data_IF_363032559079
#
_entry.id   IF_363032559079
#
_cell.length_a   1.000
_cell.length_b   1.000
_cell.length_c   1.000
_cell.angle_alpha   90.00
_cell.angle_beta   90.00
_cell.angle_gamma   90.00
#
_symmetry.space_group_name_H-M   'P 1'
#
loop_
_entity.id
_entity.type
_entity.pdbx_description
1 polymer ?
#
# COMPACT_ATOMS: atom_id res chain seq x y z
N UNK A 1 -24.97 41.48 28.33
CA UNK A 1 -23.44 40.72 29.28
C UNK A 1 -23.81 39.15 29.49
N UNK A 2 -24.81 38.97 30.17
CA UNK A 2 -25.05 37.20 29.87
C UNK A 2 -24.64 36.78 28.63
N UNK A 3 -25.05 36.99 27.41
CA UNK A 3 -24.99 36.45 26.30
C UNK A 3 -23.84 36.21 25.69
N UNK A 4 -22.96 37.00 25.89
CA UNK A 4 -21.59 37.56 25.27
C UNK A 4 -20.44 36.47 26.42
N UNK A 5 -21.12 36.29 27.02
CA UNK A 5 -20.34 35.47 28.26
C UNK A 5 -20.61 33.38 27.96
N UNK A 6 -21.61 33.24 27.71
CA UNK A 6 -22.45 32.39 27.04
C UNK A 6 -21.79 31.66 26.14
N UNK A 7 -21.51 32.86 24.99
CA UNK A 7 -20.85 32.50 23.70
C UNK A 7 -19.55 32.13 23.70
N UNK A 8 -18.84 33.28 24.80
CA UNK A 8 -17.21 32.78 25.25
C UNK A 8 -17.31 31.43 25.59
N UNK A 9 -17.88 30.92 26.54
CA UNK A 9 -17.59 29.99 26.98
C UNK A 9 -18.62 28.58 25.82
N UNK A 10 -18.89 28.87 25.11
CA UNK A 10 -19.87 27.98 24.12
C UNK A 10 -17.95 27.96 23.26
N UNK A 11 -17.77 28.75 22.24
CA UNK A 11 -16.20 28.97 21.89
C UNK A 11 -15.11 28.31 22.43
N UNK A 12 -14.70 28.36 23.84
CA UNK A 12 -13.67 28.78 24.48
C UNK A 12 -14.02 26.47 24.57
N UNK A 13 -15.10 26.07 25.40
CA UNK A 13 -15.18 24.11 25.31
C UNK A 13 -15.37 23.95 23.82
N UNK A 14 -15.36 24.70 22.70
CA UNK A 14 -15.49 24.44 21.18
C UNK A 14 -13.80 24.05 20.68
N UNK A 15 -13.33 25.33 21.26
CA UNK A 15 -11.35 25.23 20.54
C UNK A 15 -11.15 24.01 21.36
N UNK A 16 -11.64 23.56 22.78
CA UNK A 16 -10.94 22.96 23.94
C UNK A 16 -11.50 21.48 23.14
N UNK A 17 -12.45 21.11 22.53
CA UNK A 17 -12.55 19.81 21.80
C UNK A 17 -11.72 19.30 20.50
N UNK A 18 -11.67 21.11 19.80
CA UNK A 18 -10.39 20.58 18.85
C UNK A 18 -8.72 21.04 19.09
N UNK A 19 -8.51 20.91 20.13
CA UNK A 19 -7.76 21.09 20.83
C UNK A 19 -7.01 19.51 21.02
N UNK A 20 -8.37 19.02 21.68
CA UNK A 20 -8.10 17.44 22.06
C UNK A 20 -7.95 16.48 20.40
N UNK A 21 -8.64 17.04 19.49
CA UNK A 21 -8.69 16.11 17.87
C UNK A 21 -7.32 16.21 17.60
N UNK A 22 -7.01 17.71 17.45
CA UNK A 22 -5.17 17.95 17.27
C UNK A 22 -4.34 17.26 18.23
N UNK A 23 -4.59 17.39 18.93
CA UNK A 23 -3.56 16.15 20.24
C UNK A 23 -3.54 15.19 19.99
N UNK A 24 -4.53 14.37 19.76
CA UNK A 24 -4.30 12.93 19.06
C UNK A 24 -4.19 12.54 17.75
N UNK A 25 -4.38 13.87 17.24
CA UNK A 25 -3.37 13.58 15.82
C UNK A 25 -1.84 13.60 16.08
N UNK A 26 -1.49 14.49 16.75
CA UNK A 26 0.26 14.67 17.13
C UNK A 26 0.92 13.56 17.91
N UNK A 27 -0.37 12.68 18.64
CA UNK A 27 0.30 12.01 19.70
C UNK A 27 0.48 10.64 18.48
N UNK A 28 -0.48 10.44 17.07
CA UNK A 28 -0.56 9.36 16.36
C UNK A 28 0.46 9.95 14.89
N UNK A 29 1.14 10.73 15.49
CA UNK A 29 2.37 11.11 13.88
C UNK A 29 2.85 9.27 13.61
N UNK A 30 3.04 9.03 14.33
CA UNK A 30 4.61 7.65 13.80
C UNK A 30 3.57 6.63 13.92
N UNK A 31 2.30 6.62 14.10
CA UNK A 31 1.32 5.41 13.92
C UNK A 31 1.31 5.03 12.34
N UNK A 32 1.69 4.33 12.12
CA UNK A 32 1.64 3.53 11.12
C UNK A 32 -0.02 3.30 10.86
N UNK A 33 -0.72 3.18 9.25
CA UNK A 33 -1.79 3.77 8.69
C UNK A 33 -2.72 4.54 9.41
N UNK A 34 -2.18 5.36 10.33
CA UNK A 34 -3.29 6.51 11.29
C UNK A 34 -3.97 7.35 10.01
N UNK A 35 -5.08 7.49 10.64
CA UNK A 35 -6.13 8.23 9.79
C UNK A 35 -6.44 9.55 10.53
N UNK A 36 -5.87 10.27 10.28
CA UNK A 36 -6.10 11.52 10.96
C UNK A 36 -7.54 12.37 10.68
N UNK A 37 -7.84 13.11 11.92
CA UNK A 37 -9.18 13.69 12.46
C UNK A 37 -9.32 15.00 12.00
N UNK A 38 -10.58 15.55 11.64
CA UNK A 38 -10.46 17.06 11.33
C UNK A 38 -12.05 17.30 12.08
N UNK A 39 -12.25 18.08 12.61
CA UNK A 39 -13.57 18.67 13.48
C UNK A 39 -13.61 20.13 13.05
N UNK A 40 -15.23 20.04 12.11
CA UNK A 40 -15.68 21.41 12.06
C UNK A 40 -16.38 22.15 13.22
N UNK A 41 -16.55 23.48 12.31
CA UNK A 41 -17.73 24.57 12.95
C UNK A 41 -18.88 24.26 12.62
N UNK A 42 -19.81 24.72 13.95
CA UNK A 42 -21.29 25.21 13.55
C UNK A 42 -21.72 26.27 14.48
N UNK A 43 -21.98 27.36 13.42
CA UNK A 43 -23.36 28.23 14.12
C UNK A 43 -23.88 28.08 14.94
N UNK A 44 -24.23 28.67 16.37
CA UNK A 44 -25.80 28.33 16.88
C UNK A 44 -26.69 29.36 16.16
N UNK A 45 -28.20 29.50 16.71
CA UNK A 45 -28.66 29.95 15.93
C UNK A 45 -28.76 31.48 16.26
N UNK A 46 -28.48 32.51 15.59
CA UNK A 46 -28.85 33.87 15.43
C UNK A 46 -30.28 34.32 15.69
N UNK A 47 -30.05 35.70 17.09
CA UNK A 47 -31.41 36.14 17.29
C UNK A 47 -31.29 37.53 16.46
N UNK A 48 -32.45 37.34 15.94
CA UNK A 48 -33.02 38.51 15.40
C UNK A 48 -33.17 40.26 16.06
N UNK A 49 -32.71 40.99 16.29
CA UNK A 49 -32.71 42.08 17.47
C UNK A 49 -33.84 43.21 16.45
N UNK A 50 -33.28 43.09 15.34
CA UNK A 50 -34.33 44.10 14.21
C UNK A 50 -34.83 43.28 13.21
N UNK A 51 -35.72 43.34 12.57
CA UNK A 51 -36.48 42.75 11.54
C UNK A 51 -35.63 43.66 10.02
N UNK A 52 -35.57 43.40 9.12
CA UNK A 52 -35.48 43.67 7.81
C UNK A 52 -36.79 44.81 7.54
N UNK A 53 -36.71 46.13 6.81
CA UNK A 53 -37.40 46.98 6.12
C UNK A 53 -37.43 46.97 5.35
N UNK A 54 -38.07 46.61 4.06
CA UNK A 54 -38.23 47.47 2.81
C UNK A 54 -38.20 48.55 2.54
N UNK A 55 -37.80 49.38 1.25
CA UNK A 55 -37.88 50.65 1.08
C UNK A 55 -39.23 51.03 0.67
N UNK A 56 -39.84 52.06 1.00
CA UNK A 56 -40.85 52.55 0.66
C UNK A 56 -40.90 54.04 -0.19
N UNK A 57 -41.10 53.87 -1.08
CA UNK A 57 -41.16 54.83 -2.42
C UNK A 57 -42.28 56.12 -1.95
N UNK A 58 -42.95 55.54 -1.19
CA UNK A 58 -44.04 56.88 -0.88
C UNK A 58 -43.51 58.09 0.13
N UNK A 59 -42.84 57.59 0.98
CA UNK A 59 -41.68 58.22 2.20
C UNK A 59 -40.46 58.44 2.02
N UNK A 60 -40.07 58.22 0.95
CA UNK A 60 -38.17 58.37 0.55
C UNK A 60 -37.32 57.40 1.19
N UNK A 61 -37.97 56.70 2.26
CA UNK A 61 -36.74 56.25 2.75
C UNK A 61 -36.20 54.72 2.50
N UNK A 62 -34.99 54.59 2.39
CA UNK A 62 -34.33 53.47 2.23
C UNK A 62 -34.61 52.31 3.22
N UNK A 63 -34.63 50.93 2.48
CA UNK A 63 -34.53 49.49 3.36
C UNK A 63 -33.61 49.63 3.99
N UNK A 64 -33.87 48.86 5.13
CA UNK A 64 -32.83 48.71 6.52
C UNK A 64 -32.54 47.20 6.26
N UNK A 65 -31.60 46.63 6.70
CA UNK A 65 -30.92 45.00 6.66
C UNK A 65 -31.48 45.10 8.52
N UNK A 66 -31.66 43.61 8.10
CA UNK A 66 -31.91 42.80 9.44
C UNK A 66 -30.72 43.12 10.34
N UNK A 67 -30.59 43.06 11.57
CA UNK A 67 -29.53 43.11 12.68
C UNK A 67 -29.92 41.83 13.67
N UNK A 68 -28.82 40.87 13.14
CA UNK A 68 -28.77 40.02 14.14
C UNK A 68 -27.67 40.00 14.91
N UNK A 69 -27.98 38.95 16.38
CA UNK A 69 -26.28 38.22 17.02
C UNK A 69 -26.71 37.09 16.99
N UNK A 70 -25.41 36.78 16.77
CA UNK A 70 -25.28 34.94 16.95
C UNK A 70 -25.24 34.67 18.57
N UNK A 71 -25.56 33.60 18.76
CA UNK A 71 -25.74 33.01 20.13
C UNK A 71 -24.34 31.85 20.54
N UNK A 72 -23.34 31.75 19.72
CA UNK A 72 -21.80 31.12 19.83
C UNK A 72 -21.84 30.49 18.78
N UNK A 73 -20.80 28.94 18.86
CA UNK A 73 -20.51 28.20 17.80
C UNK A 73 -20.63 26.94 18.94
N UNK A 74 -20.78 25.69 18.26
CA UNK A 74 -20.77 24.26 18.61
C UNK A 74 -19.82 23.57 17.68
N UNK A 75 -19.76 22.55 18.27
CA UNK A 75 -18.37 21.38 17.38
C UNK A 75 -19.95 20.55 16.58
N UNK A 76 -19.22 20.68 15.00
CA UNK A 76 -20.31 20.44 14.07
C UNK A 76 -20.10 18.87 13.94
N UNK A 77 -18.88 18.14 12.95
CA UNK A 77 -18.68 17.19 13.11
C UNK A 77 -17.57 16.64 13.13
N UNK A 78 -16.74 15.90 13.57
CA UNK A 78 -15.47 15.40 13.59
C UNK A 78 -15.16 14.03 12.50
N UNK A 79 -14.59 14.45 11.42
CA UNK A 79 -14.23 13.99 10.49
C UNK A 79 -12.73 13.04 9.93
N UNK A 80 -12.85 12.31 9.57
CA UNK A 80 -11.85 11.30 9.61
C UNK A 80 -11.12 10.87 7.87
N UNK A 81 -10.28 11.12 7.63
CA UNK A 81 -9.67 10.84 6.22
C UNK A 81 -8.83 9.78 5.93
N UNK A 82 -10.19 8.84 5.66
CA UNK A 82 -10.29 7.44 5.45
C UNK A 82 -9.67 7.01 4.02
N UNK A 83 -9.90 7.80 3.35
CA UNK A 83 -9.75 7.61 2.03
C UNK A 83 -8.21 8.22 1.14
N UNK A 84 -7.94 9.29 2.62
CA UNK A 84 -6.81 9.85 2.03
C UNK A 84 -5.05 9.06 1.85
N UNK A 85 -4.54 8.74 0.96
CA UNK A 85 -3.65 8.10 1.06
C UNK A 85 -2.15 8.81 1.71
N UNK A 86 -1.60 8.32 2.33
CA UNK A 86 -0.05 9.14 3.06
C UNK A 86 0.90 8.92 2.59
N UNK A 87 2.22 9.20 2.79
CA UNK A 87 3.29 8.89 2.39
C UNK A 87 3.71 7.94 2.71
N UNK A 88 4.44 7.23 1.83
CA UNK A 88 5.70 6.01 2.21
C UNK A 88 6.84 6.43 3.04
N UNK A 89 7.30 5.42 4.08
CA UNK A 89 7.84 5.27 5.09
C UNK A 89 9.06 3.90 4.87
N UNK A 90 9.97 4.37 4.69
CA UNK A 90 11.31 2.99 4.52
C UNK A 90 11.26 2.58 5.61
N UNK A 91 11.15 1.44 6.12
CA UNK A 91 11.29 0.59 7.19
C UNK A 91 12.94 -0.34 7.21
N UNK A 92 13.25 -0.78 5.75
CA UNK A 92 14.46 -1.67 5.10
C UNK A 92 13.94 -3.03 6.13
N UNK A 93 12.34 -3.50 6.04
CA UNK A 93 12.06 -4.57 6.40
C UNK A 93 11.17 -5.04 5.44
N UNK A 94 11.79 -6.23 4.40
CA UNK A 94 11.13 -6.92 3.10
C UNK A 94 9.44 -6.98 3.37
N UNK A 95 9.14 -7.27 4.23
CA UNK A 95 7.79 -7.88 4.84
C UNK A 95 6.59 -6.23 4.90
N UNK A 96 7.52 -5.46 5.02
CA UNK A 96 6.44 -4.09 5.19
C UNK A 96 6.41 -3.12 3.64
N UNK A 97 4.67 -3.79 3.57
CA UNK A 97 4.29 -3.19 2.11
C UNK A 97 3.41 -2.28 2.55
N UNK A 98 3.64 -1.32 1.20
CA UNK A 98 2.57 -0.51 1.34
C UNK A 98 1.80 -0.46 -0.21
N UNK A 99 0.27 -0.10 0.42
CA UNK A 99 -0.84 -0.22 -1.08
C UNK A 99 -0.95 1.61 -1.66
N UNK A 100 -0.63 1.57 -2.91
CA UNK A 100 -0.75 2.48 -3.02
C UNK A 100 -2.49 2.22 -4.31
N UNK A 101 -3.13 3.37 -3.93
CA UNK A 101 -4.37 3.10 -3.99
C UNK A 101 -5.65 3.31 -2.97
N UNK A 102 -6.80 2.89 -3.57
CA UNK A 102 -8.16 2.96 -2.44
C UNK A 102 -8.12 1.67 -1.76
N UNK A 103 -7.37 0.39 -2.18
CA UNK A 103 -7.79 -0.54 -1.69
C UNK A 103 -7.25 -0.76 -0.11
N UNK A 104 -7.36 -1.76 0.03
CA UNK A 104 -7.58 -2.53 2.01
C UNK A 104 -6.47 -3.67 1.86
N UNK A 105 -5.81 -3.80 2.80
CA UNK A 105 -5.29 -5.23 3.14
C UNK A 105 -6.29 -6.07 3.70
N UNK A 106 -6.57 -7.33 3.52
CA UNK A 106 -7.43 -8.21 4.63
C UNK A 106 -7.15 -9.07 5.36
N UNK A 107 -7.33 -8.50 6.59
CA UNK A 107 -6.89 -9.71 7.74
C UNK A 107 -7.64 -10.36 8.39
N UNK A 108 -7.67 -11.75 8.75
CA UNK A 108 -8.32 -12.49 9.62
C UNK A 108 -8.27 -13.04 11.15
N UNK A 109 -9.04 -13.29 12.09
CA UNK A 109 -8.57 -13.47 13.24
C UNK A 109 -9.13 -14.79 13.23
N UNK A 110 -9.77 -15.70 12.14
CA UNK A 110 -10.12 -17.05 11.80
C UNK A 110 -11.38 -17.15 12.04
N UNK A 111 -12.29 -16.16 12.51
CA UNK A 111 -13.70 -15.52 12.65
C UNK A 111 -14.08 -14.59 12.38
N UNK A 112 -13.31 -13.85 12.16
CA UNK A 112 -14.21 -12.04 11.16
C UNK A 112 -13.28 -11.38 10.63
N UNK A 113 -13.60 -11.08 8.71
CA UNK A 113 -12.33 -10.04 8.19
C UNK A 113 -12.17 -9.05 8.82
N UNK A 114 -11.35 -7.75 8.68
CA UNK A 114 -11.10 -6.67 9.42
C UNK A 114 -10.22 -6.03 7.98
N UNK A 115 -10.51 -4.73 7.41
CA UNK A 115 -9.61 -4.14 6.35
C UNK A 115 -8.54 -3.38 7.60
N UNK A 116 -7.47 -3.44 6.67
CA UNK A 116 -6.31 -2.63 7.23
C UNK A 116 -5.37 -2.05 6.35
N UNK A 117 -4.94 -0.81 6.28
CA UNK A 117 -4.02 -0.15 5.34
C UNK A 117 -2.82 -0.21 6.48
N UNK A 118 -2.49 -1.02 7.25
CA UNK A 118 -1.32 -0.97 8.06
C UNK A 118 -0.70 -2.29 7.12
N UNK A 119 0.76 -2.14 6.80
CA UNK A 119 1.53 -3.08 5.87
C UNK A 119 2.66 -3.62 6.61
N UNK A 120 2.22 -3.22 7.78
CA UNK A 120 3.68 -4.44 8.81
C UNK A 120 3.53 -5.38 8.94
N UNK A 121 3.67 -6.42 8.15
CA UNK A 121 3.93 -8.11 8.43
C UNK A 121 5.80 -8.63 9.17
N UNK A 122 5.20 -9.74 9.03
CA UNK A 122 5.74 -10.48 9.76
C UNK A 122 5.29 -12.17 9.33
N UNK A 123 6.23 -13.33 9.11
CA UNK A 123 5.92 -14.93 8.51
C UNK A 123 5.74 -15.51 9.87
N UNK A 124 5.49 -15.86 10.35
CA UNK A 124 5.13 -16.90 11.09
C UNK A 124 5.80 -18.19 11.20
N UNK A 125 5.72 -18.80 12.25
CA UNK A 125 6.34 -20.15 12.23
C UNK A 125 5.98 -20.87 11.17
N UNK A 126 4.30 -21.16 11.32
CA UNK A 126 3.71 -22.11 10.10
C UNK A 126 3.56 -21.68 8.60
N UNK A 127 4.84 -19.89 8.46
CA UNK A 127 4.64 -19.83 6.95
C UNK A 127 3.55 -18.76 6.65
N UNK A 128 2.84 -18.55 7.63
CA UNK A 128 1.82 -17.66 7.21
C UNK A 128 2.02 -16.06 7.30
N UNK A 129 1.88 -15.49 6.69
CA UNK A 129 1.84 -13.81 6.89
C UNK A 129 0.62 -13.33 7.70
N UNK A 130 1.19 -12.59 8.76
CA UNK A 130 0.57 -12.20 9.64
C UNK A 130 1.02 -10.45 9.91
N UNK A 131 0.13 -10.09 10.56
CA UNK A 131 0.48 -8.54 11.04
C UNK A 131 0.93 -8.11 12.38
N UNK A 132 2.08 -7.55 12.39
CA UNK A 132 2.93 -7.27 13.50
C UNK A 132 2.09 -6.72 14.77
N UNK A 133 1.14 -5.92 14.66
CA UNK A 133 0.65 -5.59 15.65
C UNK A 133 -0.48 -6.39 16.51
N UNK A 134 -1.14 -7.20 15.59
CA UNK A 134 -2.48 -8.16 16.50
C UNK A 134 -1.94 -9.71 16.03
N UNK A 135 -1.63 -9.64 15.09
CA UNK A 135 -0.95 -11.33 15.07
C UNK A 135 -2.12 -12.27 14.05
N UNK A 136 -2.70 -11.42 12.99
CA UNK A 136 -3.89 -11.84 12.38
C UNK A 136 -3.43 -11.99 10.90
N UNK A 137 -3.82 -13.60 10.36
CA UNK A 137 -3.09 -13.82 8.85
C UNK A 137 -3.63 -12.90 7.92
N UNK A 138 -2.72 -12.63 7.12
CA UNK A 138 -3.35 -11.85 5.74
C UNK A 138 -4.15 -12.95 5.00
N UNK A 139 -5.28 -12.13 4.39
CA UNK A 139 -6.01 -13.22 3.43
C UNK A 139 -5.96 -12.39 2.28
N UNK A 140 -5.62 -13.77 1.04
CA UNK A 140 -5.88 -13.53 -0.51
C UNK A 140 -6.15 -14.71 -1.37
N UNK A 141 -5.67 -14.52 -2.36
CA UNK A 141 -5.94 -15.77 -3.24
C UNK A 141 -4.31 -16.06 -3.11
N UNK A 142 -4.56 -17.84 -3.33
CA UNK A 142 -3.47 -18.96 -3.65
C UNK A 142 -3.06 -19.00 -4.74
N UNK A 143 -1.83 -19.11 -5.44
CA UNK A 143 -1.66 -19.56 -6.44
C UNK A 143 -1.11 -21.06 -7.23
N UNK A 144 -2.08 -21.71 -7.90
CA UNK A 144 -2.21 -22.84 -8.70
C UNK A 144 -0.67 -23.01 -9.01
N UNK A 145 -0.30 -24.52 -8.03
CA UNK A 145 1.79 -25.04 -8.53
C UNK A 145 1.40 -25.68 -9.95
N UNK A 146 0.47 -25.88 -10.59
CA UNK A 146 0.05 -26.80 -12.02
C UNK A 146 0.90 -25.55 -13.16
N UNK A 147 -0.14 -24.57 -13.29
CA UNK A 147 -0.30 -23.45 -14.22
C UNK A 147 0.44 -22.10 -13.68
N UNK A 148 0.62 -21.40 -12.11
CA UNK A 148 1.01 -20.68 -12.02
C UNK A 148 -0.22 -19.45 -11.93
N UNK A 149 -1.06 -19.90 -11.91
CA UNK A 149 -2.17 -18.65 -12.14
C UNK A 149 -2.77 -18.97 -10.82
N UNK A 150 -2.99 -16.91 -10.42
CA UNK A 150 -3.63 -17.09 -9.30
C UNK A 150 -5.53 -17.75 -9.34
N UNK A 151 -5.55 -18.56 -8.52
CA UNK A 151 -6.78 -19.37 -8.03
C UNK A 151 -7.65 -17.59 -6.73
N UNK A 152 -8.64 -17.54 -8.08
CA UNK A 152 -9.91 -16.59 -7.54
C UNK A 152 -11.00 -17.40 -7.02
N UNK A 153 -10.95 -18.07 -6.24
CA UNK A 153 -11.94 -18.69 -5.68
C UNK A 153 -11.92 -18.57 -4.42
N UNK A 154 -11.60 -18.93 -3.48
CA UNK A 154 -11.58 -18.83 -1.92
C UNK A 154 -10.64 -18.00 -1.66
N UNK A 155 -10.81 -16.89 -0.99
CA UNK A 155 -9.99 -16.23 0.23
C UNK A 155 -9.56 -17.08 1.18
N UNK A 156 -7.98 -17.05 1.18
CA UNK A 156 -7.33 -18.17 2.69
C UNK A 156 -6.55 -17.72 3.11
N UNK A 157 -5.44 -18.14 4.24
CA UNK A 157 -4.52 -17.36 4.65
C UNK A 157 -3.54 -17.04 4.03
N UNK A 158 -2.77 -15.99 3.44
CA UNK A 158 -1.47 -16.08 2.70
C UNK A 158 -0.26 -16.91 3.18
N UNK A 159 -0.03 -18.22 2.73
CA UNK A 159 1.00 -18.55 2.88
C UNK A 159 2.48 -18.81 1.87
N UNK A 160 3.22 -17.69 2.87
CA UNK A 160 4.12 -17.42 1.67
C UNK A 160 5.66 -18.57 1.97
N UNK A 161 5.91 -18.98 3.07
CA UNK A 161 7.07 -20.14 3.38
C UNK A 161 5.98 -21.60 3.85
N UNK A 162 5.76 -21.67 2.22
CA UNK A 162 5.15 -23.20 2.16
C UNK A 162 6.45 -24.41 1.58
N UNK A 163 6.54 -25.23 2.15
CA UNK A 163 7.74 -26.29 1.22
C UNK A 163 7.68 -26.16 0.08
N UNK A 164 6.48 -25.85 -0.44
CA UNK A 164 6.58 -26.12 -2.34
C UNK A 164 7.38 -24.93 -2.54
N UNK A 165 6.89 -23.49 -2.34
CA UNK A 165 7.49 -22.14 -2.36
C UNK A 165 8.91 -22.20 -1.74
N UNK A 166 9.32 -22.96 -1.02
CA UNK A 166 11.10 -22.85 -0.83
C UNK A 166 12.12 -23.48 -1.70
N UNK A 167 11.36 -24.35 -1.93
CA UNK A 167 12.10 -25.02 -3.23
C UNK A 167 11.38 -25.12 -4.39
N UNK A 168 12.33 -24.47 -5.83
CA UNK A 168 12.18 -24.34 -6.49
C UNK A 168 11.98 -26.01 -7.57
N UNK A 169 11.07 -26.70 -8.19
CA UNK A 169 11.81 -27.95 -8.79
C UNK A 169 12.39 -27.96 -10.10
N UNK A 170 13.58 -28.44 -10.07
CA UNK A 170 14.85 -28.83 -10.89
C UNK A 170 14.39 -28.83 -12.61
N UNK A 171 14.73 -27.87 -13.55
CA UNK A 171 14.42 -28.08 -14.91
C UNK A 171 15.60 -28.57 -15.52
N UNK A 172 15.27 -29.02 -16.25
CA UNK A 172 16.27 -29.72 -17.22
C UNK A 172 16.90 -28.70 -18.88
N UNK A 173 17.89 -28.55 -19.22
CA UNK A 173 18.23 -27.72 -19.58
C UNK A 173 17.78 -27.91 -21.32
N UNK A 174 16.49 -27.74 -21.41
CA UNK A 174 16.17 -28.20 -22.96
C UNK A 174 16.74 -27.47 -24.52
N UNK A 175 17.45 -26.13 -24.05
CA UNK A 175 17.94 -25.43 -25.43
C UNK A 175 19.25 -24.72 -25.05
N UNK A 176 19.88 -24.78 -25.97
CA UNK A 176 21.27 -24.22 -25.69
C UNK A 176 21.63 -23.31 -27.21
N UNK A 177 21.69 -22.14 -27.06
CA UNK A 177 22.18 -21.45 -28.30
C UNK A 177 23.53 -21.00 -28.06
N UNK A 178 24.50 -21.55 -29.05
CA UNK A 178 25.58 -21.01 -29.00
C UNK A 178 25.60 -20.16 -30.25
N UNK A 179 26.20 -18.54 -30.05
CA UNK A 179 26.31 -17.74 -30.82
C UNK A 179 27.97 -16.85 -30.80
N UNK A 180 28.17 -16.84 -32.22
CA UNK A 180 29.99 -16.31 -32.35
C UNK A 180 29.99 -16.21 -33.49
N UNK A 181 31.11 -15.40 -33.88
CA UNK A 181 32.24 -14.98 -35.04
C UNK A 181 33.65 -15.90 -34.70
N UNK A 182 33.93 -16.96 -35.37
CA UNK A 182 34.70 -17.58 -35.83
C UNK A 182 35.93 -16.80 -36.67
N UNK A 183 37.50 -16.74 -36.01
CA UNK A 183 37.93 -16.05 -36.91
C UNK A 183 39.12 -16.66 -37.32
N UNK A 184 39.43 -17.44 -39.07
CA UNK A 184 40.03 -17.46 -39.62
C UNK A 184 41.32 -17.63 -38.99
N UNK A 185 41.72 -16.53 -38.64
CA UNK A 185 43.32 -16.03 -37.67
C UNK A 185 43.58 -16.55 -36.62
N UNK A 186 42.40 -17.28 -36.07
CA UNK A 186 42.14 -17.21 -34.36
C UNK A 186 43.31 -18.65 -34.34
N UNK A 187 44.38 -18.92 -33.65
CA UNK A 187 45.04 -19.43 -33.55
C UNK A 187 44.51 -21.20 -33.01
N UNK A 188 42.94 -20.99 -31.96
CA UNK A 188 42.52 -21.82 -31.26
C UNK A 188 41.69 -22.63 -32.64
N UNK A 189 41.44 -21.95 -33.66
CA UNK A 189 40.43 -22.44 -34.66
C UNK A 189 41.64 -23.48 -35.44
N UNK A 190 42.96 -22.81 -35.83
CA UNK A 190 43.96 -23.81 -36.55
C UNK A 190 44.81 -24.74 -36.08
N UNK A 191 44.63 -25.06 -34.41
CA UNK A 191 45.20 -25.96 -33.60
C UNK A 191 44.48 -27.67 -33.99
N UNK A 192 45.53 -28.50 -33.77
CA UNK A 192 44.42 -29.63 -33.59
C UNK A 192 43.62 -30.18 -33.28
N UNK A 193 43.48 -29.65 -31.95
CA UNK A 193 42.29 -29.84 -30.54
C UNK A 193 41.28 -28.86 -31.22
N UNK A 194 41.24 -27.85 -31.92
CA UNK A 194 40.30 -26.78 -32.22
C UNK A 194 39.77 -25.74 -31.41
N UNK A 195 38.79 -24.77 -31.65
CA UNK A 195 38.71 -23.94 -30.47
C UNK A 195 37.27 -24.51 -29.44
N UNK A 196 38.18 -24.48 -28.47
CA UNK A 196 37.08 -25.03 -27.13
C UNK A 196 35.78 -23.91 -26.63
N UNK A 197 34.40 -24.41 -26.37
CA UNK A 197 33.28 -23.67 -25.70
C UNK A 197 32.64 -24.63 -24.80
N UNK A 198 32.46 -23.97 -23.28
CA UNK A 198 32.06 -24.63 -22.21
C UNK A 198 30.72 -24.51 -22.63
N UNK A 199 29.99 -25.56 -22.44
CA UNK A 199 28.31 -25.35 -21.97
C UNK A 199 28.02 -25.79 -20.78
N UNK A 200 27.35 -25.01 -19.96
CA UNK A 200 27.09 -25.53 -18.55
C UNK A 200 25.30 -25.58 -18.78
N UNK A 201 24.95 -27.21 -18.45
CA UNK A 201 23.88 -27.58 -18.54
C UNK A 201 23.11 -28.06 -17.60
N UNK A 202 21.64 -28.18 -16.91
CA UNK A 202 21.56 -28.79 -16.13
C UNK A 202 20.53 -29.92 -16.10
N UNK A 203 20.21 -31.29 -15.49
CA UNK A 203 19.94 -32.28 -15.53
C UNK A 203 18.55 -31.83 -15.36
N UNK A 204 17.26 -32.72 -15.47
CA UNK A 204 16.05 -32.98 -14.63
C UNK A 204 16.31 -33.53 -13.33
N UNK A 205 17.44 -33.78 -12.40
CA UNK A 205 18.19 -33.42 -11.00
C UNK A 205 18.25 -32.26 -10.30
N UNK A 206 18.47 -31.15 -11.26
CA UNK A 206 18.99 -29.77 -10.99
C UNK A 206 20.59 -30.17 -10.99
N UNK A 207 20.99 -31.23 -11.35
CA UNK A 207 22.93 -31.15 -11.20
C UNK A 207 23.40 -30.30 -12.72
N UNK A 208 24.39 -29.60 -12.13
CA UNK A 208 25.21 -28.85 -13.25
C UNK A 208 25.95 -30.05 -14.24
N UNK A 209 26.10 -30.01 -15.15
CA UNK A 209 27.42 -30.91 -16.24
C UNK A 209 27.45 -29.76 -16.83
N UNK A 210 29.22 -29.30 -17.10
CA UNK A 210 29.91 -28.67 -18.48
C UNK A 210 30.40 -29.75 -19.28
N UNK A 211 29.58 -29.70 -20.91
CA UNK A 211 30.17 -30.04 -21.84
C UNK A 211 31.15 -29.16 -22.73
N UNK A 212 32.27 -30.10 -22.90
CA UNK A 212 33.13 -29.22 -23.85
C UNK A 212 33.00 -29.36 -25.25
N UNK A 213 32.55 -28.57 -26.34
CA UNK A 213 32.06 -28.70 -27.49
C UNK A 213 33.61 -27.83 -27.97
N UNK A 214 34.14 -28.63 -29.20
CA UNK A 214 35.57 -27.91 -30.03
C UNK A 214 34.90 -28.13 -31.19
N UNK A 215 35.40 -27.27 -32.32
CA UNK A 215 35.52 -27.56 -33.44
C UNK A 215 36.39 -28.61 -34.02
N UNK A 216 36.34 -29.83 -34.75
CA UNK A 216 36.74 -30.79 -35.43
C UNK A 216 36.69 -30.53 -36.74
N UNK A 217 38.35 -30.45 -37.39
CA UNK A 217 38.11 -30.53 -38.78
C UNK A 217 37.42 -31.94 -39.14
N UNK A 218 36.75 -31.68 -40.00
CA UNK A 218 35.87 -32.51 -40.91
C UNK A 218 36.45 -33.80 -41.87
N UNK A 219 36.98 -34.73 -41.41
CA UNK A 219 37.12 -36.16 -42.62
C UNK A 219 37.27 -36.10 -44.07
N UNK A 220 36.00 -34.63 -44.19
CA UNK A 220 35.65 -34.85 -45.72
C UNK A 220 36.37 -33.42 -46.62
N UNK A 221 37.14 -32.88 -45.25
CA UNK A 221 38.31 -31.60 -46.19
C UNK A 221 40.00 -32.00 -45.88
N UNK A 222 40.13 -33.12 -45.92
CA UNK A 222 41.25 -33.81 -46.49
C UNK A 222 40.92 -34.36 -47.65
#
# INVERSE_FOLDING_TARGET
MMRSLYSGVAGLKTHQTRMDVIGNNIANVNTTAYKSSSMTFSELMSQTTQKASGANATTGVGGTNAKQIGLGVKAGAINTAITTQGSAQSTGNPFDIMITGDNFFVVSNGSENFFTRDGSFYVDGAGNLAMTSTGYNVMGWGVDETTGNIKQDTVTALRIMSAANMTYPPEATTKANISGILDENDKDVTSANGKTVNLNFFDARGYSYTCLLYTSPSPRDK
#
